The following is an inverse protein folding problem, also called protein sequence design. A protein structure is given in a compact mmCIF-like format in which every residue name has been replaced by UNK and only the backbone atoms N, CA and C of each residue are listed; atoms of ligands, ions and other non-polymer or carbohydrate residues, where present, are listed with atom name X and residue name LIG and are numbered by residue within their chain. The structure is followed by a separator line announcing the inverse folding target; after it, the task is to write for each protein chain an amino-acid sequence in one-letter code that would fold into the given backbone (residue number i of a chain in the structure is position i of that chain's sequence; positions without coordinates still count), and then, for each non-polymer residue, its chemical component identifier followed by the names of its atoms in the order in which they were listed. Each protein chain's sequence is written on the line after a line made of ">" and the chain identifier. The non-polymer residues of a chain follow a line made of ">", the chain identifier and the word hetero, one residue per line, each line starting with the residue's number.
data_IF_614903571575
#
_entry.id   IF_614903571575
#
_cell.length_a   1.000
_cell.length_b   1.000
_cell.length_c   1.000
_cell.angle_alpha   90.00
_cell.angle_beta   90.00
_cell.angle_gamma   90.00
#
_symmetry.space_group_name_H-M   'P 1'
#
loop_
_entity.id
_entity.type
_entity.pdbx_description
1 polymer ?
#
# COMPACT_ATOMS: atom_id res chain seq x y z
N UNK A 1 -8.89 -14.71 -8.67
CA UNK A 1 -8.24 -14.87 -10.25
C UNK A 1 -7.55 -13.21 -8.92
N UNK A 2 -5.99 -13.15 -9.93
CA UNK A 2 -5.05 -12.04 -9.73
C UNK A 2 -4.85 -11.28 -10.60
N UNK A 3 -5.18 -9.62 -10.27
CA UNK A 3 -4.89 -8.91 -11.05
C UNK A 3 -4.01 -7.78 -10.50
N UNK A 4 -3.24 -7.27 -11.48
CA UNK A 4 -2.86 -5.63 -11.03
C UNK A 4 -3.64 -4.91 -11.51
N UNK A 5 -3.70 -3.79 -10.97
CA UNK A 5 -4.36 -2.29 -11.30
C UNK A 5 -3.47 -1.00 -10.67
N UNK A 6 -3.50 -0.24 -11.45
CA UNK A 6 -3.19 1.09 -10.48
C UNK A 6 -4.03 1.18 -9.03
N UNK A 7 -3.25 2.21 -8.24
CA UNK A 7 -3.50 2.34 -6.94
C UNK A 7 -5.02 3.30 -7.12
N UNK A 8 -5.75 3.63 -6.08
CA UNK A 8 -6.61 3.68 -5.93
C UNK A 8 -6.65 4.84 -4.22
N UNK A 9 -7.65 6.41 -4.79
CA UNK A 9 -7.08 6.46 -3.89
C UNK A 9 -8.45 6.18 -2.17
N UNK A 10 -9.14 4.96 -2.46
CA UNK A 10 -9.45 4.11 -2.01
C UNK A 10 -9.19 3.20 -0.84
N UNK A 11 -7.73 3.03 -1.89
CA UNK A 11 -6.58 2.12 -1.11
C UNK A 11 -6.52 2.73 0.26
N UNK A 12 -6.02 4.02 0.33
CA UNK A 12 -5.55 4.28 1.46
C UNK A 12 -6.31 4.07 2.89
N UNK A 13 -7.17 3.54 2.70
CA UNK A 13 -8.00 2.72 4.24
C UNK A 13 -7.15 1.60 4.31
N UNK A 14 -6.59 0.71 3.49
CA UNK A 14 -6.36 -0.31 3.05
C UNK A 14 -4.86 -0.51 4.09
N UNK A 15 -3.69 0.61 2.86
CA UNK A 15 -2.77 0.92 3.67
C UNK A 15 -2.38 1.47 5.20
N UNK A 16 -3.12 2.21 5.53
CA UNK A 16 -2.94 2.24 6.97
C UNK A 16 -3.62 1.14 7.76
N UNK A 17 -4.31 0.36 7.58
CA UNK A 17 -4.63 -0.94 8.26
C UNK A 17 -3.31 -1.55 8.20
N UNK A 18 -3.12 -1.87 6.94
CA UNK A 18 -2.17 -3.33 7.08
C UNK A 18 -0.37 -2.92 7.22
N UNK A 19 -0.26 -1.45 6.89
CA UNK A 19 0.80 -1.00 7.85
C UNK A 19 0.95 -0.43 9.05
N UNK A 20 0.01 -0.85 9.84
CA UNK A 20 0.24 -0.65 11.26
C UNK A 20 0.03 -1.74 11.79
N UNK A 21 -0.25 -2.89 10.95
CA UNK A 21 -0.28 -4.73 11.80
C UNK A 21 1.08 -4.86 11.08
N UNK A 22 1.97 -5.00 12.58
CA UNK A 22 3.35 -5.64 12.96
C UNK A 22 3.45 -7.54 12.03
N UNK A 23 2.15 -8.28 12.05
CA UNK A 23 2.68 -9.19 10.91
C UNK A 23 2.93 -9.01 9.57
N UNK A 24 2.75 -8.15 9.21
CA UNK A 24 2.96 -7.02 7.77
C UNK A 24 4.12 -6.41 7.71
N UNK A 25 4.36 -5.51 8.37
CA UNK A 25 5.15 -4.20 8.70
C UNK A 25 6.55 -4.84 8.78
N UNK A 26 6.75 -6.29 9.54
CA UNK A 26 7.97 -6.80 9.86
C UNK A 26 8.85 -7.24 8.73
N UNK A 27 8.05 -7.74 7.50
CA UNK A 27 8.40 -8.69 6.35
C UNK A 27 8.91 -7.41 5.12
N UNK A 28 8.57 -5.73 5.75
CA UNK A 28 8.92 -4.33 4.39
C UNK A 28 9.65 -3.74 5.12
N UNK A 29 9.94 -2.83 4.33
CA UNK A 29 11.39 -2.04 4.22
C UNK A 29 10.98 -1.33 5.72
N UNK A 30 12.42 -0.61 6.65
CA UNK A 30 12.44 -0.21 7.54
C UNK A 30 12.19 1.51 6.88
N UNK A 31 12.20 1.66 5.82
CA UNK A 31 11.97 3.13 5.36
C UNK A 31 10.27 3.53 5.46
N UNK A 32 9.20 2.87 5.57
CA UNK A 32 7.96 2.71 5.67
C UNK A 32 7.96 3.48 6.64
N UNK A 33 7.14 4.50 7.27
CA UNK A 33 6.80 5.09 8.42
C UNK A 33 5.88 4.34 9.53
N UNK A 34 6.43 4.29 10.92
CA UNK A 34 5.69 3.53 11.86
C UNK A 34 5.87 4.23 13.29
N UNK A 35 4.12 4.80 13.65
CA UNK A 35 2.93 4.14 12.84
C UNK A 35 2.75 4.91 11.35
N UNK A 36 2.07 4.20 10.92
CA UNK A 36 1.79 4.76 9.15
C UNK A 36 0.29 5.27 9.34
N UNK A 37 0.89 6.82 8.73
CA UNK A 37 -0.54 7.82 8.93
C UNK A 37 -1.35 7.81 7.56
N UNK A 38 -2.69 8.88 7.85
CA UNK A 38 -3.58 8.70 6.33
C UNK A 38 -3.01 9.98 5.65
N UNK A 39 -2.25 10.65 6.07
CA UNK A 39 -1.18 11.59 5.41
C UNK A 39 -0.22 10.85 4.36
N UNK A 40 0.54 10.00 5.37
CA UNK A 40 1.40 9.33 4.46
C UNK A 40 0.83 8.07 3.13
N UNK A 41 -0.57 7.61 3.86
CA UNK A 41 -1.64 6.84 2.60
C UNK A 41 -1.92 8.35 1.37
N UNK A 42 -2.10 8.71 1.45
CA UNK A 42 -2.58 10.25 1.05
C UNK A 42 -1.14 10.74 -0.26
N UNK A 43 -0.29 10.36 0.53
CA UNK A 43 1.27 10.99 -0.50
C UNK A 43 1.42 9.44 -1.02
N UNK A 44 1.54 8.69 -0.62
CA UNK A 44 1.78 7.48 -1.21
C UNK A 44 0.99 7.15 -2.42
N UNK A 45 -0.44 7.23 -2.48
CA UNK A 45 -1.31 6.58 -3.90
C UNK A 45 -1.37 8.03 -4.51
N UNK A 46 -1.13 9.05 -4.27
CA UNK A 46 -0.89 10.15 -5.31
C UNK A 46 0.16 10.61 -5.87
N UNK A 47 1.27 10.55 -5.14
CA UNK A 47 2.39 11.06 -5.41
C UNK A 47 3.66 9.86 -5.54
N UNK A 48 4.24 8.81 -4.24
CA UNK A 48 5.04 8.21 -4.11
C UNK A 48 4.88 6.79 -4.92
N UNK A 49 3.49 6.67 -4.91
CA UNK A 49 3.44 5.49 -6.26
C UNK A 49 3.93 5.58 -7.85
N UNK A 50 3.75 6.81 -7.89
CA UNK A 50 3.96 7.38 -9.27
C UNK A 50 5.43 8.17 -9.67
N UNK A 51 6.30 8.80 -8.75
CA UNK A 51 7.73 9.23 -8.98
C UNK A 51 8.52 8.52 -9.50
N UNK A 52 8.45 6.56 -8.84
CA UNK A 52 9.72 5.62 -9.46
C UNK A 52 9.23 4.69 -9.91
N UNK A 53 9.55 4.09 -10.64
CA UNK A 53 9.09 2.44 -11.48
C UNK A 53 7.57 2.38 -11.79
N UNK A 54 7.34 0.81 -12.07
CA UNK A 54 6.12 0.25 -11.71
C UNK A 54 5.12 -0.48 -10.96
N UNK A 55 4.75 0.74 -9.92
CA UNK A 55 3.73 0.15 -8.64
C UNK A 55 2.22 -0.03 -9.37
N UNK A 56 1.95 -0.97 -8.77
CA UNK A 56 0.36 -1.27 -8.84
C UNK A 56 -0.19 -2.05 -7.53
N UNK A 57 -1.26 -1.97 -7.53
CA UNK A 57 -1.89 -2.63 -6.26
C UNK A 57 -2.14 -4.25 -6.60
N UNK A 58 -2.30 -5.49 -5.90
CA UNK A 58 -2.01 -6.82 -6.39
C UNK A 58 -3.51 -7.02 -5.78
N UNK A 59 -4.95 -6.98 -6.80
CA UNK A 59 -6.35 -7.81 -6.16
C UNK A 59 -6.27 -8.86 -6.55
N UNK A 60 -6.72 -10.13 -5.31
CA UNK A 60 -7.13 -10.78 -5.60
C UNK A 60 -8.77 -11.29 -5.22
N UNK A 61 -9.37 -11.38 -6.39
CA UNK A 61 -11.00 -11.92 -5.84
C UNK A 61 -11.97 -10.76 -5.18
N UNK A 62 -11.31 -9.25 -5.75
CA UNK A 62 -11.75 -8.14 -5.54
C UNK A 62 -11.32 -7.56 -3.90
N UNK A 63 -10.21 -8.26 -3.14
CA UNK A 63 -9.17 -7.80 -2.45
C UNK A 63 -8.42 -7.22 -2.33
N UNK A 64 -7.92 -6.05 -1.99
CA UNK A 64 -6.45 -5.35 -2.19
C UNK A 64 -5.55 -6.68 -1.13
N UNK A 65 -3.91 -6.73 -1.86
CA UNK A 65 -3.03 -7.38 -1.14
C UNK A 65 -1.48 -6.40 -1.31
N UNK A 66 -1.32 -6.40 0.15
CA UNK A 66 0.10 -6.11 -0.14
C UNK A 66 0.91 -7.38 -0.34
N UNK A 67 1.46 -7.70 -1.11
CA UNK A 67 2.84 -8.45 -1.91
C UNK A 67 4.06 -7.62 -1.14
N UNK A 68 4.85 -8.56 -0.24
CA UNK A 68 6.56 -8.31 -0.33
C UNK A 68 7.28 -8.88 -0.95
#
# INVERSE_FOLDING_TARGET
>A
MIWLREMKHEDKSQFVQFLNDERVIKFLSSRIPFPYTETDAEWWVTRGSKDDGIVSAIECDGYFIIAN
#
